data_IF_990458871211
#
_entry.id   IF_990458871211
#
_cell.length_a   1.000
_cell.length_b   1.000
_cell.length_c   1.000
_cell.angle_alpha   90.00
_cell.angle_beta   90.00
_cell.angle_gamma   90.00
#
_symmetry.space_group_name_H-M   'P 1'
#
loop_
_entity.id
_entity.type
_entity.pdbx_description
1 polymer ?
#
# COMPACT_ATOMS: atom_id res chain seq x y z
N UNK A 1 22.36 -2.18 -6.67
CA UNK A 1 21.83 -1.11 -7.18
C UNK A 1 21.78 -0.79 -5.46
N UNK A 2 21.58 0.68 -5.52
CA UNK A 2 21.32 1.46 -3.78
C UNK A 2 20.18 1.76 -3.95
N UNK A 3 18.96 1.43 -3.46
CA UNK A 3 17.22 2.92 -3.52
C UNK A 3 17.62 3.66 -2.18
N UNK A 4 17.13 5.15 -3.10
CA UNK A 4 16.87 5.94 -1.85
C UNK A 4 15.97 6.01 -0.85
N UNK A 5 16.02 6.04 0.13
CA UNK A 5 14.82 6.16 1.19
C UNK A 5 13.22 6.57 1.12
N UNK A 6 13.43 7.45 -0.02
CA UNK A 6 12.35 7.99 -1.01
C UNK A 6 11.37 7.15 -1.39
N UNK A 7 12.30 6.48 -2.45
CA UNK A 7 11.85 5.03 -3.37
C UNK A 7 11.61 4.62 -2.31
N UNK A 8 12.10 3.75 -1.27
CA UNK A 8 11.38 2.29 -0.73
C UNK A 8 10.35 3.19 0.09
N UNK A 9 10.21 4.43 0.67
CA UNK A 9 8.87 4.76 1.14
C UNK A 9 7.69 4.72 0.20
N UNK A 10 8.10 5.14 -0.89
CA UNK A 10 6.74 5.22 -2.13
C UNK A 10 5.95 3.77 -2.36
N UNK A 11 7.41 2.86 -2.59
CA UNK A 11 7.29 1.42 -3.14
C UNK A 11 6.20 0.62 -1.40
N UNK A 12 6.58 0.97 -0.57
CA UNK A 12 5.40 0.73 0.65
C UNK A 12 4.74 1.07 0.89
N UNK A 13 4.41 2.58 0.36
CA UNK A 13 3.32 2.63 0.37
C UNK A 13 1.89 2.14 -0.57
N UNK A 14 2.65 1.92 -1.94
CA UNK A 14 1.98 1.34 -3.41
C UNK A 14 1.69 -0.42 -2.71
N UNK A 15 2.85 -0.83 -2.21
CA UNK A 15 2.52 -2.46 -1.71
C UNK A 15 1.74 -2.94 -0.89
N UNK A 16 1.32 -1.36 0.37
CA UNK A 16 0.46 -1.72 1.51
C UNK A 16 -1.07 -1.20 0.74
N UNK A 17 -1.12 -0.06 0.14
CA UNK A 17 -2.24 0.16 -0.71
C UNK A 17 -2.71 -1.38 -1.79
N UNK A 18 -2.02 -1.65 -2.43
CA UNK A 18 -2.50 -2.99 -2.95
C UNK A 18 -2.85 -4.11 -2.27
N UNK A 19 -2.06 -4.10 -1.47
CA UNK A 19 -2.22 -5.16 -0.44
C UNK A 19 -4.13 -4.95 0.07
N UNK A 20 -4.11 -3.84 0.62
CA UNK A 20 -5.55 -3.43 1.22
C UNK A 20 -6.63 -3.62 -0.08
N UNK A 21 -6.30 -3.29 -1.17
CA UNK A 21 -6.96 -3.54 -2.02
C UNK A 21 -7.74 -4.65 -2.95
N UNK A 22 -7.02 -5.43 -2.50
CA UNK A 22 -6.78 -7.21 -2.91
C UNK A 22 -7.65 -7.27 -1.74
N UNK A 23 -7.36 -7.08 -0.63
CA UNK A 23 -7.88 -7.81 0.61
C UNK A 23 -9.69 -7.29 0.64
N UNK A 24 -9.85 -5.78 -0.07
CA UNK A 24 -11.24 -5.58 -0.11
C UNK A 24 -12.34 -6.03 -1.36
N UNK A 25 -11.72 -6.38 -2.08
CA UNK A 25 -12.46 -7.13 -3.61
C UNK A 25 -12.40 -8.62 -2.91
N UNK A 26 -11.74 -9.39 -2.45
CA UNK A 26 -11.86 -10.69 -1.47
C UNK A 26 -13.25 -10.83 -0.36
N UNK A 27 -13.27 -9.55 -0.34
CA UNK A 27 -14.54 -9.90 1.00
C UNK A 27 -16.04 -10.08 0.59
N UNK A 28 -16.55 -10.71 1.20
CA UNK A 28 -17.89 -10.82 0.81
C UNK A 28 -18.71 -9.14 0.80
N UNK A 29 -19.99 -9.24 -0.01
CA UNK A 29 -20.27 -7.90 -0.14
C UNK A 29 -20.14 -6.71 -1.09
N UNK A 30 -20.91 -5.65 -1.07
CA UNK A 30 -20.55 -4.35 -1.97
C UNK A 30 -19.51 -3.63 -1.34
N UNK A 31 -18.28 -2.99 -1.40
CA UNK A 31 -17.71 -2.23 -0.96
C UNK A 31 -17.77 -1.40 0.17
N UNK A 32 -18.95 -0.31 -0.14
CA UNK A 32 -19.44 0.24 1.24
C UNK A 32 -19.86 -0.37 2.42
N UNK A 33 -19.94 -1.66 2.26
CA UNK A 33 -20.68 -2.70 2.91
C UNK A 33 -19.11 -3.14 3.96
N UNK A 34 -18.10 -3.59 3.00
CA UNK A 34 -17.31 -4.24 3.08
C UNK A 34 -16.43 -3.37 4.32
N UNK A 35 -16.35 -1.50 3.73
CA UNK A 35 -15.53 -0.50 4.76
C UNK A 35 -15.76 -0.55 6.09
N UNK A 36 -17.52 -0.68 6.52
CA UNK A 36 -17.86 -0.57 7.81
C UNK A 36 -17.90 -1.73 8.56
N UNK A 37 -17.76 -3.16 7.69
CA UNK A 37 -17.57 -4.47 8.67
C UNK A 37 -15.79 -4.15 8.95
N UNK A 38 -14.96 -3.36 8.47
CA UNK A 38 -13.80 -3.49 8.86
C UNK A 38 -13.59 -2.37 9.67
N UNK A 39 -14.05 -1.44 9.74
CA UNK A 39 -14.49 -0.45 10.43
C UNK A 39 -14.78 -1.23 11.84
N UNK A 40 -15.87 -1.53 11.98
CA UNK A 40 -16.32 -2.57 12.97
C UNK A 40 -15.39 -3.63 13.86
N UNK A 41 -14.80 -4.66 13.11
CA UNK A 41 -13.82 -5.39 13.42
C UNK A 41 -12.77 -4.70 13.73
N UNK A 42 -11.84 -3.77 13.67
CA UNK A 42 -11.02 -2.89 14.03
C UNK A 42 -11.05 -1.93 14.89
N UNK A 43 -12.67 -1.59 15.60
CA UNK A 43 -13.22 -0.45 16.17
C UNK A 43 -11.91 0.66 16.19
N UNK A 44 -12.00 1.03 15.02
CA UNK A 44 -11.80 2.24 14.00
C UNK A 44 -12.98 2.79 13.54
N UNK A 45 -12.61 4.34 13.07
CA UNK A 45 -14.13 5.02 12.07
C UNK A 45 -13.54 4.43 10.55
N UNK A 46 -15.05 4.27 9.85
CA UNK A 46 -15.15 4.39 8.62
C UNK A 46 -14.50 4.80 7.65
N UNK A 47 -14.36 6.52 8.33
CA UNK A 47 -13.34 7.02 7.41
C UNK A 47 -11.95 7.03 7.28
N UNK A 48 -11.55 6.19 8.33
CA UNK A 48 -10.04 5.74 8.98
C UNK A 48 -9.51 4.68 7.41
N UNK A 49 -10.76 3.58 7.81
CA UNK A 49 -10.80 2.06 6.52
C UNK A 49 -10.44 2.97 4.78
N UNK A 50 -11.19 4.03 4.92
CA UNK A 50 -11.53 4.76 3.51
C UNK A 50 -10.42 5.12 2.89
N UNK A 51 -9.55 5.71 4.03
CA UNK A 51 -8.52 6.36 3.93
C UNK A 51 -7.19 5.68 3.52
N UNK A 52 -7.31 4.50 4.40
CA UNK A 52 -6.99 3.25 3.58
C UNK A 52 -6.70 2.73 2.31
N UNK A 53 -7.77 2.59 2.00
CA UNK A 53 -7.95 2.70 0.43
C UNK A 53 -6.84 3.38 -0.38
N UNK A 54 -6.30 3.98 -0.15
CA UNK A 54 -5.78 5.65 -0.54
C UNK A 54 -4.45 5.51 0.10
N UNK A 55 -3.81 5.24 1.27
CA UNK A 55 -2.60 5.66 1.81
C UNK A 55 -2.02 4.35 2.02
N UNK A 56 -3.04 2.97 2.09
CA UNK A 56 -2.71 1.43 2.48
C UNK A 56 -2.39 1.56 4.23
N UNK A 57 -2.57 0.34 4.48
CA UNK A 57 -2.84 0.23 6.07
C UNK A 57 -1.57 0.70 7.20
N UNK A 58 -1.80 1.00 7.87
CA UNK A 58 -0.72 1.56 8.91
C UNK A 58 0.24 0.65 9.65
N UNK A 59 0.99 0.63 10.17
CA UNK A 59 1.92 -0.42 10.21
C UNK A 59 1.66 -1.20 11.91
N UNK A 60 0.92 -0.09 12.39
CA UNK A 60 0.22 -0.72 13.69
C UNK A 60 -0.91 -2.03 13.73
N UNK A 61 -1.58 -1.33 12.27
CA UNK A 61 -2.98 -2.12 11.98
C UNK A 61 -2.65 -3.87 11.37
N UNK A 62 -1.27 -3.51 10.68
CA UNK A 62 -1.16 -5.09 10.33
C UNK A 62 -1.28 -6.32 10.45
N UNK A 63 -0.98 -6.39 11.76
CA UNK A 63 -1.54 -7.57 12.19
C UNK A 63 -2.84 -7.85 12.19
N UNK A 64 -3.47 -6.98 12.87
CA UNK A 64 -5.25 -6.96 13.27
C UNK A 64 -5.70 -6.95 11.32
N UNK A 65 -5.41 -6.78 10.81
CA UNK A 65 -5.32 -6.78 9.49
C UNK A 65 -5.47 -8.45 8.77
N UNK A 66 -4.39 -9.06 9.43
CA UNK A 66 -4.05 -10.13 8.88
C UNK A 66 -5.04 -10.99 9.39
N UNK A 67 -5.15 -11.13 10.89
CA UNK A 67 -6.08 -12.03 11.67
C UNK A 67 -7.36 -11.41 11.02
N UNK A 68 -8.04 -10.23 10.82
CA UNK A 68 -9.44 -9.80 10.23
C UNK A 68 -9.54 -10.72 8.55
N UNK A 69 -8.21 -10.87 7.94
CA UNK A 69 -8.39 -11.45 6.80
C UNK A 69 -8.77 -12.75 6.58
N UNK A 70 -8.44 -13.23 7.54
CA UNK A 70 -7.74 -14.63 8.55
C UNK A 70 -9.58 -14.74 8.54
N UNK A 71 -10.58 -14.53 9.51
CA UNK A 71 -11.78 -14.58 9.78
C UNK A 71 -12.81 -14.62 8.28
N UNK A 72 -12.41 -14.40 7.10
CA UNK A 72 -13.07 -14.23 6.20
C UNK A 72 -12.55 -15.67 5.04
N UNK A 73 -11.24 -16.50 5.80
CA UNK A 73 -10.75 -17.24 4.58
C UNK A 73 -9.73 -16.90 3.67
N UNK A 74 -9.54 -15.30 3.51
CA UNK A 74 -8.71 -14.52 2.83
C UNK A 74 -7.20 -14.83 3.59
N UNK A 75 -6.58 -15.60 2.48
CA UNK A 75 -4.92 -15.72 2.76
C UNK A 75 -3.71 -14.23 2.78
N UNK A 76 -4.27 -13.63 3.66
CA UNK A 76 -3.01 -12.47 4.09
C UNK A 76 -1.98 -12.30 5.29
N UNK A 77 -1.02 -12.00 4.97
CA UNK A 77 -0.27 -12.22 5.87
C UNK A 77 0.55 -10.39 6.42
N UNK A 78 0.79 -10.11 7.22
CA UNK A 78 1.42 -8.80 8.08
C UNK A 78 1.87 -7.78 7.31
N UNK A 79 3.05 -9.13 6.76
CA UNK A 79 4.63 -8.05 5.79
C UNK A 79 3.43 -7.77 4.55
N UNK A 80 2.31 -8.16 4.45
CA UNK A 80 2.23 -7.69 2.80
C UNK A 80 1.18 -6.17 2.94
N UNK A 81 0.67 -6.38 4.03
CA UNK A 81 0.03 -4.56 4.89
C UNK A 81 1.21 -3.56 5.26
N UNK A 82 1.78 -4.20 6.04
CA UNK A 82 2.92 -3.27 6.26
C UNK A 82 4.49 -3.85 5.64
N UNK A 83 5.06 -3.88 4.11
CA UNK A 83 5.90 -4.07 3.54
C UNK A 83 7.31 -3.85 4.53
N UNK A 84 8.25 -4.91 4.40
CA UNK A 84 9.31 -4.99 5.43
C UNK A 84 10.34 -4.24 3.74
N UNK A 85 11.53 -3.28 4.42
CA UNK A 85 12.25 -2.99 3.23
C UNK A 85 13.09 -3.83 2.52
N UNK A 86 13.28 -4.83 2.62
CA UNK A 86 13.81 -5.67 1.82
C UNK A 86 12.48 -6.54 1.18
N UNK A 87 11.37 -6.06 1.41
CA UNK A 87 10.48 -6.36 0.01
C UNK A 87 10.60 -5.59 -0.68
N UNK A 88 10.33 -4.33 0.00
CA UNK A 88 10.92 -2.75 -1.24
C UNK A 88 11.97 -3.10 -2.18
N UNK A 89 12.83 -3.43 -1.40
CA UNK A 89 14.16 -3.68 -2.07
C UNK A 89 14.08 -4.55 -3.38
N UNK A 90 13.47 -5.62 -3.35
CA UNK A 90 13.18 -6.49 -4.23
C UNK A 90 12.19 -5.92 -5.22
N UNK A 91 10.85 -5.40 -5.52
CA UNK A 91 9.94 -5.11 -5.89
C UNK A 91 10.98 -4.16 -6.29
N UNK A 92 11.76 -3.03 -5.93
CA UNK A 92 11.99 -1.91 -6.87
C UNK A 92 12.82 -2.54 -7.58
N UNK A 93 14.24 -3.29 -7.57
CA UNK A 93 14.83 -4.61 -8.49
C UNK A 93 14.47 -4.89 -9.06
N UNK A 94 13.06 -5.57 -9.10
CA UNK A 94 12.06 -6.66 -10.22
C UNK A 94 11.64 -5.36 -10.93
N UNK A 95 10.76 -4.12 -10.68
CA UNK A 95 10.72 -2.86 -11.56
C UNK A 95 11.54 -2.09 -12.61
N UNK A 96 12.52 -2.32 -11.90
CA UNK A 96 13.92 -1.72 -12.74
C UNK A 96 14.19 -2.48 -13.89
N UNK A 97 14.53 -3.91 -13.70
CA UNK A 97 14.88 -5.40 -14.64
C UNK A 97 13.96 -5.42 -15.20
N UNK A 98 12.88 -5.28 -15.37
CA UNK A 98 11.51 -4.95 -16.13
C UNK A 98 11.87 -4.22 -17.32
N UNK A 99 11.69 -2.86 -16.63
CA UNK A 99 12.16 -1.82 -17.38
C UNK A 99 13.40 -1.61 -18.35
N UNK A 100 14.48 -2.37 -17.75
CA UNK A 100 15.71 -1.93 -18.51
C UNK A 100 15.30 -2.45 -20.24
N UNK A 101 14.45 -3.36 -20.61
CA UNK A 101 13.50 -3.17 -21.96
C UNK A 101 13.01 -1.81 -22.26
N UNK A 102 12.71 -0.99 -21.56
CA UNK A 102 11.70 -0.01 -22.03
C UNK A 102 11.71 1.28 -21.87
N UNK A 103 13.12 1.91 -21.79
CA UNK A 103 13.83 3.23 -21.39
C UNK A 103 12.52 4.23 -21.43
N UNK A 104 11.09 4.38 -22.23
CA UNK A 104 10.16 5.18 -22.39
C UNK A 104 9.39 4.80 -21.20
N UNK A 105 8.82 3.73 -20.34
CA UNK A 105 8.05 3.40 -19.63
C UNK A 105 8.65 3.87 -18.33
N UNK A 106 9.78 3.69 -17.83
CA UNK A 106 11.20 3.73 -16.61
C UNK A 106 10.83 5.19 -16.00
N UNK A 107 10.64 6.68 -16.96
CA UNK A 107 10.34 7.83 -16.24
C UNK A 107 8.78 7.68 -15.71
N UNK A 108 8.05 7.16 -16.25
CA UNK A 108 6.40 7.05 -15.81
C UNK A 108 6.09 6.60 -14.27
N UNK A 109 6.75 5.40 -14.79
CA UNK A 109 6.85 4.60 -12.64
C UNK A 109 7.56 5.65 -11.76
N UNK A 110 8.28 6.41 -12.03
CA UNK A 110 9.06 7.14 -11.39
C UNK A 110 8.11 8.23 -10.96
N UNK A 111 7.85 9.09 -12.43
CA UNK A 111 7.52 10.38 -12.59
C UNK A 111 6.77 10.60 -11.36
N UNK A 112 5.31 9.38 -11.20
CA UNK A 112 4.07 9.42 -10.14
C UNK A 112 4.59 9.82 -9.09
N UNK A 113 5.81 9.06 -8.99
CA UNK A 113 6.36 9.25 -6.93
C UNK A 113 6.99 10.31 -7.29
N UNK A 114 8.04 11.40 -8.34
CA UNK A 114 8.30 13.00 -8.40
C UNK A 114 7.27 13.58 -7.81
N UNK A 115 5.64 13.31 -8.60
CA UNK A 115 4.98 14.40 -8.82
C UNK A 115 4.00 14.40 -7.07
N UNK A 116 4.21 13.24 -6.36
CA UNK A 116 3.70 13.16 -4.81
C UNK A 116 4.52 13.99 -4.04
N UNK A 117 6.47 13.83 -4.37
CA UNK A 117 7.26 14.14 -3.32
C UNK A 117 7.08 16.05 -3.62
N UNK A 118 6.42 16.52 -5.06
CA UNK A 118 6.17 17.84 -4.86
C UNK A 118 5.25 18.26 -4.31
N UNK A 119 3.92 17.69 -4.21
CA UNK A 119 2.85 17.78 -2.92
C UNK A 119 2.91 17.49 -1.88
N UNK A 120 4.24 16.81 -1.25
CA UNK A 120 4.36 16.63 -0.20
C UNK A 120 5.08 17.51 0.19
N UNK A 121 5.86 17.84 -0.29
CA UNK A 121 6.78 19.31 0.09
C UNK A 121 5.97 20.54 -0.06
N UNK A 122 4.87 20.96 -0.76
CA UNK A 122 3.81 22.11 -0.42
C UNK A 122 2.93 21.90 0.78
N UNK A 123 2.57 20.84 1.12
CA UNK A 123 1.79 20.78 2.47
C UNK A 123 2.78 20.79 3.59
N UNK A 124 4.12 20.46 3.33
CA UNK A 124 4.35 20.38 4.60
C UNK A 124 5.21 22.40 4.86
N UNK A 125 5.04 23.08 3.86
CA UNK A 125 5.72 24.54 3.47
C UNK A 125 4.05 25.50 4.14
N UNK A 126 2.90 24.83 4.57
CA UNK A 126 1.84 25.14 4.94
C UNK A 126 1.33 24.92 5.99
#
# INVERSE_FOLDING_TARGET
>A
MKFTDNEIREMRKELARNAFQSFIRHMPGDENDVYGVIAHKLIIKKRDVIEMSRTGVPHDLAQRMSELAQMFDIHMYPHQFAPTTQICINWLTYAYEQDKGNRSRAKRSFNHWDESRRIDQIREAA
#
